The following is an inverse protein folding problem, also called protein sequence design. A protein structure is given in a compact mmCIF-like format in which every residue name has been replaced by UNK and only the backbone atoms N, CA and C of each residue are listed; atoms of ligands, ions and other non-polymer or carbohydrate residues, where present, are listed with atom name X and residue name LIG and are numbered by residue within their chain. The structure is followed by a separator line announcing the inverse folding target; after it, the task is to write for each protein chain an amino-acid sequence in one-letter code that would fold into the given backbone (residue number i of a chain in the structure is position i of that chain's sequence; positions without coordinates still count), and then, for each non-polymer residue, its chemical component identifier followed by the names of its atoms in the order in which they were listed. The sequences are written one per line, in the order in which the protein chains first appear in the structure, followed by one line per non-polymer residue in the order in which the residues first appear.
data_IF_152203832460
#
_entry.id   IF_152203832460
#
_cell.length_a   1.000
_cell.length_b   1.000
_cell.length_c   1.000
_cell.angle_alpha   90.00
_cell.angle_beta   90.00
_cell.angle_gamma   90.00
#
_symmetry.space_group_name_H-M   'P 1'
#
loop_
_entity.id
_entity.type
_entity.pdbx_description
1 polymer ?
#
# COMPACT_ATOMS: atom_id res chain seq x y z
N UNK A 1 26.86 -2.76 28.61
CA UNK A 1 25.98 -1.66 27.73
C UNK A 1 25.68 -1.25 26.94
N UNK A 2 26.76 -1.35 25.91
CA UNK A 2 27.04 -1.63 24.42
C UNK A 2 25.48 -2.51 23.85
N UNK A 3 25.97 -3.91 24.02
CA UNK A 3 24.69 -4.83 23.71
C UNK A 3 23.21 -4.28 24.37
N UNK A 4 23.17 -3.85 25.16
CA UNK A 4 21.80 -3.20 26.08
C UNK A 4 21.43 -2.23 24.84
N UNK A 5 22.43 -0.98 24.61
CA UNK A 5 21.73 -0.47 23.77
C UNK A 5 21.47 -0.89 22.24
N UNK A 6 22.14 -1.76 21.76
CA UNK A 6 21.92 -2.09 20.36
C UNK A 6 20.19 -2.47 20.23
N UNK A 7 20.19 -3.37 21.39
CA UNK A 7 18.95 -4.52 20.99
C UNK A 7 17.64 -3.64 21.78
N UNK A 8 18.01 -2.11 22.48
CA UNK A 8 16.68 -1.65 22.05
C UNK A 8 16.61 -0.66 20.83
N UNK A 9 17.53 0.01 20.53
CA UNK A 9 17.77 0.42 19.00
C UNK A 9 17.07 -0.32 18.19
N UNK A 10 17.19 -2.00 18.02
CA UNK A 10 16.43 -2.55 16.95
C UNK A 10 15.08 -3.07 17.36
N UNK A 11 14.87 -2.99 18.35
CA UNK A 11 13.55 -3.34 18.71
C UNK A 11 12.36 -1.58 18.91
N UNK A 12 13.12 -0.15 18.76
CA UNK A 12 12.65 0.82 18.38
C UNK A 12 12.68 0.70 16.79
N UNK A 13 13.66 0.40 16.30
CA UNK A 13 13.67 0.26 15.00
C UNK A 13 12.52 -0.79 14.28
N UNK A 14 12.09 -1.81 14.73
CA UNK A 14 11.16 -2.84 14.51
C UNK A 14 9.91 -2.34 14.81
N UNK A 15 9.64 -1.40 16.00
CA UNK A 15 8.48 -0.93 15.53
C UNK A 15 8.03 0.51 14.69
N UNK A 16 9.46 1.11 14.72
CA UNK A 16 9.32 2.10 13.92
C UNK A 16 8.74 1.53 12.13
N UNK A 17 9.56 0.73 11.92
CA UNK A 17 9.46 0.06 10.57
C UNK A 17 7.83 -0.75 10.41
N UNK A 18 7.90 -1.33 11.30
CA UNK A 18 6.20 -2.14 10.61
C UNK A 18 5.20 -1.66 11.67
N UNK A 19 3.94 -1.61 10.65
CA UNK A 19 2.60 -1.63 11.09
C UNK A 19 2.44 -2.72 12.13
N UNK A 20 1.60 -2.54 13.21
CA UNK A 20 1.06 -3.89 14.27
C UNK A 20 -0.01 -4.09 13.60
N UNK A 21 -0.97 -3.46 13.62
CA UNK A 21 -2.00 -3.93 12.60
C UNK A 21 -2.08 -4.87 11.92
N UNK A 22 -1.40 -4.75 10.35
CA UNK A 22 -1.14 -5.32 9.24
C UNK A 22 0.19 -6.12 8.96
N UNK A 23 1.34 -6.02 10.13
CA UNK A 23 2.48 -6.21 9.35
C UNK A 23 3.42 -5.06 8.23
N UNK A 24 2.40 -4.54 7.59
CA UNK A 24 3.42 -4.26 6.37
C UNK A 24 4.28 -2.85 6.75
N UNK A 25 5.09 -2.06 6.03
CA UNK A 25 5.88 -0.91 7.04
C UNK A 25 5.37 -0.13 6.85
N UNK A 26 5.47 0.61 8.26
CA UNK A 26 4.70 1.87 8.09
C UNK A 26 5.01 3.40 7.44
N UNK A 27 3.77 4.34 7.37
CA UNK A 27 4.09 5.20 6.98
C UNK A 27 5.09 5.79 6.37
N UNK A 28 5.85 5.69 8.12
CA UNK A 28 7.36 6.83 7.68
C UNK A 28 8.31 6.02 7.26
N UNK A 29 8.55 4.59 7.51
CA UNK A 29 9.50 3.69 6.77
C UNK A 29 9.02 3.86 4.97
N UNK A 30 7.73 3.81 4.87
CA UNK A 30 7.44 3.46 3.51
C UNK A 30 7.68 5.00 2.69
N UNK A 31 7.53 6.25 3.14
CA UNK A 31 7.83 7.37 2.79
C UNK A 31 9.53 7.68 2.91
N UNK A 32 10.31 7.05 3.79
CA UNK A 32 11.78 7.25 3.54
C UNK A 32 12.29 6.33 2.06
N UNK A 33 11.82 5.23 1.85
CA UNK A 33 12.07 4.08 1.01
C UNK A 33 11.77 4.64 -0.64
N UNK A 34 10.33 5.15 -0.44
CA UNK A 34 10.55 6.19 -1.78
C UNK A 34 10.93 7.05 -2.20
N UNK A 35 11.77 7.52 -1.17
CA UNK A 35 12.83 8.76 -1.14
C UNK A 35 14.08 8.00 -1.71
N UNK A 36 14.16 7.13 -1.08
CA UNK A 36 15.61 6.23 -1.86
C UNK A 36 15.81 5.92 -3.15
N UNK A 37 14.69 5.25 -3.38
CA UNK A 37 14.27 4.45 -4.69
C UNK A 37 14.18 5.46 -5.76
N UNK A 38 13.22 6.69 -5.56
CA UNK A 38 13.55 7.49 -6.54
C UNK A 38 14.90 8.14 -6.77
N UNK A 39 15.63 8.02 -5.84
CA UNK A 39 17.01 8.60 -6.06
C UNK A 39 17.71 7.88 -7.19
N UNK A 40 17.50 6.26 -6.65
CA UNK A 40 18.08 4.93 -7.51
C UNK A 40 17.38 5.01 -8.89
N UNK A 41 16.51 5.42 -8.79
CA UNK A 41 16.11 5.04 -10.41
C UNK A 41 16.26 6.09 -11.10
N UNK A 42 16.56 7.54 -10.42
CA UNK A 42 16.96 8.84 -11.28
C UNK A 42 18.46 8.66 -12.00
N UNK A 43 19.09 7.51 -10.94
CA UNK A 43 20.77 7.11 -11.06
C UNK A 43 21.19 6.34 -11.99
N UNK A 44 20.04 4.87 -12.27
CA UNK A 44 20.06 4.14 -13.21
C UNK A 44 19.26 3.93 -14.26
N UNK A 45 18.47 5.06 -14.49
CA UNK A 45 17.33 5.57 -15.34
C UNK A 45 16.47 4.13 -15.33
N UNK A 46 15.92 3.54 -14.41
CA UNK A 46 15.54 2.39 -14.02
C UNK A 46 13.55 2.87 -13.74
N UNK A 47 13.16 2.01 -14.23
CA UNK A 47 11.65 2.09 -13.65
C UNK A 47 11.16 1.97 -12.55
N UNK A 48 10.29 2.93 -11.82
CA UNK A 48 9.44 2.65 -10.85
C UNK A 48 8.32 3.24 -11.03
N UNK A 49 7.39 2.52 -10.11
CA UNK A 49 6.05 2.71 -9.85
C UNK A 49 5.47 2.82 -8.50
N UNK A 50 4.54 4.00 -8.11
CA UNK A 50 3.85 3.76 -6.88
C UNK A 50 2.70 3.77 -7.07
N UNK A 51 2.58 2.75 -6.44
CA UNK A 51 0.54 2.53 -5.94
C UNK A 51 -0.07 2.69 -4.62
N UNK A 52 -0.71 3.48 -4.64
CA UNK A 52 -1.46 3.59 -3.71
C UNK A 52 -3.56 2.82 -3.83
N UNK A 53 -3.63 2.45 -2.44
CA UNK A 53 -4.78 1.52 -2.57
C UNK A 53 -5.94 2.31 -1.18
N UNK A 54 -7.06 2.17 -1.74
CA UNK A 54 -8.05 2.68 -0.19
C UNK A 54 -9.27 1.52 -0.83
N UNK A 55 -9.37 0.91 0.93
CA UNK A 55 -10.91 0.17 1.08
C UNK A 55 -11.97 0.78 0.69
N UNK A 56 -12.76 0.68 -0.11
CA UNK A 56 -14.47 1.39 -0.73
C UNK A 56 -15.10 0.95 0.77
N UNK A 57 -15.50 2.07 0.87
CA UNK A 57 -17.13 2.04 2.05
C UNK A 57 -16.75 1.67 3.25
N UNK A 58 -15.50 2.19 3.49
CA UNK A 58 -14.68 2.08 4.96
C UNK A 58 -15.78 2.69 6.33
N UNK A 59 -16.24 3.57 6.08
CA UNK A 59 -17.40 4.26 7.02
C UNK A 59 -18.27 3.17 6.97
N UNK A 60 -18.84 2.43 6.40
CA UNK A 60 -20.22 1.42 6.40
C UNK A 60 -19.51 0.31 7.12
N UNK A 61 -18.71 -0.56 6.52
CA UNK A 61 -17.33 -1.35 7.23
C UNK A 61 -17.18 -1.19 8.32
N UNK A 62 -16.60 -0.27 9.31
CA UNK A 62 -16.65 0.59 10.11
C UNK A 62 -17.68 0.00 11.30
N UNK A 63 -18.82 1.00 10.64
CA UNK A 63 -20.08 0.97 11.34
C UNK A 63 -20.55 -0.89 11.67
N UNK A 64 -20.46 -1.21 10.68
CA UNK A 64 -21.55 -2.90 10.53
C UNK A 64 -20.36 -3.83 11.31
N UNK A 65 -18.66 -3.54 11.38
CA UNK A 65 -18.01 -4.29 11.87
C UNK A 65 -17.42 -4.48 13.27
N UNK A 66 -17.58 -2.81 13.16
CA UNK A 66 -16.68 -2.34 14.40
C UNK A 66 -15.35 -1.83 14.41
N UNK A 67 -14.52 -1.48 15.15
CA UNK A 67 -12.88 -1.40 14.94
C UNK A 67 -12.31 -2.64 14.66
N UNK A 68 -12.37 -3.89 15.05
CA UNK A 68 -11.65 -5.08 15.57
C UNK A 68 -12.07 -5.62 14.18
N UNK A 69 -13.37 -5.97 13.32
CA UNK A 69 -13.73 -6.58 12.62
C UNK A 69 -12.79 -5.69 11.20
N UNK A 70 -12.92 -4.07 11.45
CA UNK A 70 -12.53 -4.05 9.97
C UNK A 70 -11.01 -3.73 10.41
N UNK A 71 -10.31 -3.82 11.91
CA UNK A 71 -8.44 -4.34 11.63
C UNK A 71 -8.46 -5.96 10.61
N UNK A 72 -9.30 -6.98 11.33
CA UNK A 72 -9.00 -7.64 10.48
C UNK A 72 -9.39 -7.53 8.81
N UNK A 73 -10.00 -6.76 8.66
CA UNK A 73 -10.11 -6.39 6.88
C UNK A 73 -8.74 -5.85 6.79
N UNK A 74 -8.00 -5.17 7.66
CA UNK A 74 -6.88 -4.11 7.14
C UNK A 74 -5.82 -5.59 7.23
N UNK A 75 -6.31 -6.43 8.03
CA UNK A 75 -4.67 -7.55 8.09
C UNK A 75 -4.84 -8.60 6.77
N UNK A 76 -5.98 -9.10 6.10
CA UNK A 76 -6.56 -9.51 4.95
C UNK A 76 -6.18 -9.02 3.73
N UNK A 77 -6.71 -7.74 3.77
CA UNK A 77 -5.78 -6.87 2.68
C UNK A 77 -4.66 -6.61 2.86
N UNK A 78 -3.74 -6.37 3.57
CA UNK A 78 -2.36 -6.50 3.59
C UNK A 78 -1.45 -7.42 3.30
N UNK A 79 -2.10 -8.30 3.89
CA UNK A 79 -1.84 -10.23 3.86
C UNK A 79 -1.57 -10.30 2.27
N UNK A 80 -3.24 -10.18 1.38
CA UNK A 80 -3.01 -10.69 -0.08
C UNK A 80 -2.02 -9.05 -0.94
N UNK A 81 -1.79 -7.88 -0.71
CA UNK A 81 -0.45 -6.81 -1.48
C UNK A 81 0.61 -7.81 -0.98
N UNK A 82 0.54 -7.89 0.54
CA UNK A 82 2.29 -8.30 0.47
C UNK A 82 2.54 -9.41 -0.28
N UNK A 83 1.71 -10.67 -0.49
CA UNK A 83 1.97 -11.74 -0.88
C UNK A 83 1.94 -11.53 -2.78
N UNK A 84 1.21 -10.71 -2.97
CA UNK A 84 1.25 -10.44 -4.54
C UNK A 84 2.84 -9.62 -5.30
N UNK A 85 3.05 -9.20 -4.33
CA UNK A 85 4.49 -8.33 -4.25
C UNK A 85 5.65 -9.17 -4.57
N UNK A 86 7.06 -8.88 -5.20
CA UNK A 86 8.26 -9.34 -5.37
C UNK A 86 9.25 -9.06 -4.00
N UNK A 87 9.60 -10.09 -3.35
CA UNK A 87 10.92 -9.58 -2.14
C UNK A 87 11.81 -8.15 -1.95
N UNK A 88 11.49 -7.43 -3.07
CA UNK A 88 12.29 -6.08 -3.14
C UNK A 88 11.55 -4.82 -3.28
N UNK A 89 10.30 -5.52 -3.63
CA UNK A 89 9.24 -4.47 -3.80
C UNK A 89 8.59 -4.44 -1.82
N UNK A 90 8.63 -2.96 -1.96
CA UNK A 90 7.69 -2.50 -0.51
C UNK A 90 6.76 -2.17 -0.55
N UNK A 91 5.58 -2.62 0.38
CA UNK A 91 4.51 -2.51 0.95
C UNK A 91 4.45 -1.26 1.96
N UNK A 92 3.58 -0.94 2.24
CA UNK A 92 3.39 0.59 3.56
C UNK A 92 1.83 0.94 3.40
N UNK A 93 1.42 0.61 4.77
CA UNK A 93 -0.06 1.51 5.17
C UNK A 93 0.59 2.98 5.42
N UNK A 94 -0.24 3.33 4.43
CA UNK A 94 -0.50 4.98 4.38
C UNK A 94 -0.56 5.83 5.55
N UNK A 95 -2.19 5.53 5.60
CA UNK A 95 -2.90 5.61 6.61
C UNK A 95 -4.22 4.98 6.82
N UNK A 96 -5.39 5.27 7.76
CA UNK A 96 -6.19 4.63 8.03
C UNK A 96 -6.66 3.25 7.74
N UNK A 97 -7.19 3.42 5.84
CA UNK A 97 -7.53 2.74 5.66
C UNK A 97 -6.82 2.62 3.94
N UNK A 98 -5.87 3.50 3.99
CA UNK A 98 -5.05 3.34 2.64
C UNK A 98 -3.45 2.65 2.42
N UNK A 99 -3.54 1.47 1.65
CA UNK A 99 -1.73 1.24 1.78
C UNK A 99 -1.24 1.57 0.45
N UNK A 100 0.11 1.62 0.75
CA UNK A 100 0.97 2.18 -0.72
C UNK A 100 1.62 0.48 -1.05
N UNK A 101 1.87 0.74 -2.41
CA UNK A 101 3.13 -0.30 -2.88
C UNK A 101 4.00 0.20 -3.78
N UNK A 102 5.67 0.20 -3.33
CA UNK A 102 6.41 0.37 -4.36
C UNK A 102 6.95 -1.09 -5.19
N UNK A 103 6.96 -0.73 -6.40
CA UNK A 103 7.30 -1.51 -7.21
C UNK A 103 8.83 -1.40 -8.22
N UNK A 104 9.79 -1.71 -8.08
CA UNK A 104 10.79 -1.15 -8.46
C UNK A 104 10.89 -1.94 -9.65
N UNK A 105 11.74 -1.47 -11.15
CA UNK A 105 12.38 -1.99 -11.73
C UNK A 105 10.72 -2.27 -12.69
N UNK A 106 9.81 -1.58 -12.52
CA UNK A 106 8.25 -1.84 -12.89
C UNK A 106 7.96 -0.35 -13.63
N UNK A 107 7.59 -0.43 -14.79
CA UNK A 107 6.89 0.70 -15.69
C UNK A 107 5.51 0.31 -14.99
N UNK A 108 4.71 1.56 -15.26
CA UNK A 108 3.38 1.96 -15.09
C UNK A 108 2.43 1.11 -15.92
N UNK A 109 2.51 0.35 -16.97
CA UNK A 109 1.68 -0.48 -17.68
C UNK A 109 1.86 -1.73 -17.13
N UNK A 110 3.00 -2.39 -16.50
CA UNK A 110 2.94 -3.61 -16.13
C UNK A 110 2.18 -3.38 -14.25
N UNK A 111 2.53 -2.54 -13.61
CA UNK A 111 1.88 -2.42 -12.13
C UNK A 111 0.64 -1.91 -12.79
N UNK A 112 -0.09 -1.25 -13.37
CA UNK A 112 -1.53 -1.68 -14.01
C UNK A 112 -2.01 -2.68 -14.04
N UNK A 113 -1.62 -3.80 -15.10
CA UNK A 113 -2.09 -5.41 -15.03
C UNK A 113 -1.76 -5.82 -13.49
N UNK A 114 -0.64 -6.02 -13.12
CA UNK A 114 -0.82 -5.96 -11.33
C UNK A 114 -1.98 -5.51 -9.95
N UNK A 115 -2.01 -4.05 -10.73
CA UNK A 115 -3.31 -3.70 -9.83
C UNK A 115 -4.61 -4.16 -10.00
N UNK A 116 -5.03 -4.55 -11.32
CA UNK A 116 -5.92 -5.06 -11.70
C UNK A 116 -6.04 -6.14 -11.56
N UNK A 117 -5.56 -7.25 -11.30
CA UNK A 117 -5.18 -7.81 -10.96
C UNK A 117 -5.48 -8.36 -9.28
N UNK A 118 -4.65 -7.51 -8.49
CA UNK A 118 -5.08 -7.35 -7.24
C UNK A 118 -6.59 -7.27 -6.92
N UNK A 119 -6.97 -6.14 -7.67
CA UNK A 119 -8.21 -5.26 -7.12
C UNK A 119 -9.27 -6.57 -7.58
N UNK A 120 -9.01 -7.67 -8.63
CA UNK A 120 -10.49 -8.50 -8.95
C UNK A 120 -10.14 -9.74 -8.16
N UNK A 121 -8.95 -9.79 -7.53
CA UNK A 121 -8.51 -11.37 -6.25
C UNK A 121 -8.74 -10.23 -4.69
N UNK A 122 -8.99 -9.34 -4.86
CA UNK A 122 -9.64 -8.46 -3.09
C UNK A 122 -11.36 -8.79 -3.43
N UNK A 123 -12.04 -8.50 -4.35
CA UNK A 123 -13.30 -8.17 -4.47
C UNK A 123 -14.01 -9.98 -4.93
N UNK A 124 -13.29 -10.97 -5.05
CA UNK A 124 -13.71 -12.00 -4.92
C UNK A 124 -13.29 -13.02 -3.71
N UNK A 125 -12.49 -12.36 -2.92
CA UNK A 125 -11.60 -12.83 -1.49
C UNK A 125 -12.95 -12.88 -0.39
N UNK A 126 -13.66 -13.78 0.36
CA UNK A 126 -14.68 -13.83 1.34
C UNK A 126 -13.56 -14.03 2.72
N UNK A 127 -14.14 -12.71 3.33
CA UNK A 127 -14.05 -12.63 4.92
C UNK A 127 -14.73 -13.07 5.50
N UNK A 128 -14.62 -13.57 6.68
CA UNK A 128 -15.17 -14.14 7.56
C UNK A 128 -14.88 -13.17 8.85
N UNK A 129 -16.24 -12.24 9.81
CA UNK A 129 -16.21 -12.07 10.88
C UNK A 129 -17.23 -12.39 11.81
N UNK A 130 -17.16 -12.90 13.17
CA UNK A 130 -18.28 -12.94 13.99
C UNK A 130 -19.37 -13.73 13.13
N UNK A 131 -19.31 -15.19 12.51
CA UNK A 131 -19.93 -15.93 11.71
C UNK A 131 -20.74 -14.98 10.26
N UNK A 132 -20.19 -13.81 9.62
CA UNK A 132 -20.95 -12.71 8.94
C UNK A 132 -19.69 -13.27 7.67
N UNK A 133 -19.74 -13.88 6.25
CA UNK A 133 -19.08 -13.93 5.23
C UNK A 133 -19.12 -12.66 4.50
N UNK A 134 -18.42 -11.69 4.09
CA UNK A 134 -18.67 -10.39 3.02
C UNK A 134 -17.45 -10.61 2.14
N UNK A 135 -16.99 -9.57 1.12
CA UNK A 135 -16.44 -9.16 0.24
C UNK A 135 -15.98 -7.51 0.23
N UNK A 136 -14.31 -7.25 0.09
CA UNK A 136 -14.20 -5.66 0.16
C UNK A 136 -14.16 -5.43 -1.32
N UNK A 137 -13.94 -4.17 -1.87
CA UNK A 137 -13.58 -3.78 -3.07
C UNK A 137 -12.39 -2.52 -2.83
N UNK A 138 -11.77 -2.41 -3.60
CA UNK A 138 -10.83 -1.34 -3.31
C UNK A 138 -10.84 -0.84 -4.56
N UNK A 139 -10.35 0.79 -3.93
CA UNK A 139 -9.78 1.71 -5.19
C UNK A 139 -8.29 1.65 -5.36
N UNK A 140 -7.68 1.58 -6.71
CA UNK A 140 -6.08 1.90 -6.62
C UNK A 140 -6.02 2.71 -7.73
N UNK A 141 -4.79 3.50 -7.10
CA UNK A 141 -4.38 4.62 -7.84
C UNK A 141 -2.61 4.07 -8.60
N UNK A 142 -2.32 4.19 -9.70
CA UNK A 142 -1.14 4.17 -10.23
C UNK A 142 0.05 4.95 -11.02
N UNK A 143 0.75 5.33 -10.46
CA UNK A 143 1.62 6.43 -10.91
C UNK A 143 3.66 5.81 -11.23
N UNK A 144 3.74 5.59 -12.50
CA UNK A 144 4.92 5.79 -12.58
C UNK A 144 5.97 6.93 -12.26
N UNK A 145 6.72 6.92 -11.65
CA UNK A 145 7.92 8.15 -12.12
C UNK A 145 8.54 8.26 -13.53
N UNK A 146 8.59 9.19 -13.64
CA UNK A 146 8.92 10.01 -14.80
C UNK A 146 10.65 10.35 -14.53
N UNK A 147 11.27 10.75 -15.81
CA UNK A 147 12.66 11.03 -15.03
C UNK A 147 12.54 12.44 -14.56
N UNK A 148 13.49 12.15 -13.13
CA UNK A 148 13.86 13.86 -12.83
C UNK A 148 12.61 14.07 -11.71
N UNK A 149 11.75 13.07 -11.90
CA UNK A 149 10.25 13.14 -10.79
C UNK A 149 10.97 13.22 -9.63
N UNK A 150 10.75 14.02 -8.12
CA UNK A 150 10.73 13.93 -7.17
C UNK A 150 9.47 13.10 -6.51
N UNK A 151 10.36 12.88 -5.15
CA UNK A 151 9.57 11.41 -4.08
C UNK A 151 8.12 12.32 -4.18
N UNK A 152 8.63 13.18 -3.71
CA UNK A 152 7.05 14.51 -2.76
C UNK A 152 6.09 14.97 -4.46
N UNK A 153 6.76 14.40 -5.64
CA UNK A 153 5.53 14.74 -6.49
C UNK A 153 4.83 13.50 -7.13
N UNK A 154 5.79 12.43 -6.54
CA UNK A 154 5.67 10.82 -6.82
C UNK A 154 4.40 10.56 -5.96
N UNK A 155 4.18 10.59 -4.56
CA UNK A 155 3.82 10.28 -3.73
C UNK A 155 2.22 11.53 -3.97
N UNK A 156 2.61 12.73 -4.30
CA UNK A 156 1.13 13.25 -4.31
C UNK A 156 0.52 12.72 -5.66
N UNK A 157 1.36 12.39 -6.65
CA UNK A 157 0.41 11.98 -8.24
C UNK A 157 -0.57 11.01 -7.74
N UNK A 158 0.55 9.85 -7.13
CA UNK A 158 -0.39 8.18 -6.97
C UNK A 158 -1.62 8.61 -6.32
N UNK A 159 -1.53 9.77 -5.03
CA UNK A 159 -2.74 10.23 -4.52
C UNK A 159 -3.79 10.39 -5.04
N UNK A 160 -3.10 11.53 -5.93
CA UNK A 160 -4.19 12.04 -6.59
C UNK A 160 -5.01 11.14 -7.46
N UNK A 161 -4.41 10.44 -8.19
CA UNK A 161 -4.85 9.50 -8.87
C UNK A 161 -5.86 8.15 -8.34
N UNK A 162 -5.10 7.97 -7.13
CA UNK A 162 -6.47 7.51 -5.77
C UNK A 162 -7.44 7.96 -6.00
N UNK A 163 -7.40 9.58 -5.63
CA UNK A 163 -8.74 10.08 -5.04
C UNK A 163 -9.99 10.70 -6.90
N UNK A 164 -8.88 10.31 -7.87
CA UNK A 164 -9.79 9.94 -9.30
C UNK A 164 -9.97 8.49 -9.14
N UNK A 165 -9.95 7.19 -8.43
CA UNK A 165 -10.18 6.21 -8.37
C UNK A 165 -11.96 6.00 -7.78
N UNK A 166 -11.34 7.08 -6.40
CA UNK A 166 -12.66 7.10 -5.28
C UNK A 166 -13.78 7.77 -5.90
N UNK A 167 -13.23 8.72 -6.70
CA UNK A 167 -14.53 9.73 -7.43
C UNK A 167 -15.25 8.75 -8.46
N UNK A 168 -14.74 8.04 -9.12
CA UNK A 168 -15.38 7.08 -10.29
C UNK A 168 -16.13 6.20 -9.46
N UNK A 169 -16.40 5.76 -8.45
CA UNK A 169 -17.67 5.39 -7.91
C UNK A 169 -17.30 3.95 -6.90
N UNK A 170 -16.02 3.31 -6.78
CA UNK A 170 -14.91 2.77 -6.51
C UNK A 170 -14.90 1.49 -7.31
N UNK A 171 -14.24 0.43 -6.56
CA UNK A 171 -13.97 -0.73 -7.10
C UNK A 171 -13.35 -0.62 -8.61
N UNK A 172 -12.34 0.11 -8.91
CA UNK A 172 -11.62 0.33 -9.98
C UNK A 172 -9.82 1.03 -9.90
N UNK A 173 -9.59 0.61 -10.54
CA UNK A 173 -8.12 1.38 -11.42
C UNK A 173 -7.96 2.40 -12.21
N UNK A 174 -7.14 3.69 -11.67
CA UNK A 174 -6.83 4.56 -12.66
C UNK A 174 -5.27 4.81 -12.47
N UNK A 175 -4.61 5.02 -13.42
CA UNK A 175 -3.05 5.02 -14.43
C UNK A 175 -3.22 6.71 -14.21
N UNK A 176 -1.83 7.21 -13.22
CA UNK A 176 -1.63 9.10 -13.67
C UNK A 176 -1.55 9.00 -15.01
#
# INVERSE_FOLDING_TARGET
VGLEILNLTDLVNNYVLMDETTGVATRTYFVSRVQEEVHRANDFRSDLTLVMLSIDSMNEHLHRYGKEGFDFVLQNIGRMIKSSVRPYDLVGRYDFNRFAALLVSTEAKEAHLWAEKLRKNIASNIINVDQKSFSVTVCIGVCGAVSETSDIELLENASQTLKKAVEAGGNVVRVY
#
